data_IF_861155075925
#
_entry.id   IF_861155075925
#
_cell.length_a   1.000
_cell.length_b   1.000
_cell.length_c   1.000
_cell.angle_alpha   90.00
_cell.angle_beta   90.00
_cell.angle_gamma   90.00
#
_symmetry.space_group_name_H-M   'P 1'
#
loop_
_entity.id
_entity.type
_entity.pdbx_description
1 polymer ?
#
# COMPACT_ATOMS: atom_id res chain seq x y z
N UNK A 1 4.01 -22.47 2.47
CA UNK A 1 4.55 -21.17 2.85
C UNK A 1 4.57 -20.05 1.20
N UNK A 2 4.17 -19.19 0.63
CA UNK A 2 4.36 -18.46 0.11
C UNK A 2 5.93 -18.21 0.31
N UNK A 3 6.65 -18.07 -0.95
CA UNK A 3 7.61 -17.53 -0.75
C UNK A 3 8.42 -16.02 -1.68
N UNK A 4 6.93 -15.34 -1.88
CA UNK A 4 7.43 -13.73 -2.42
C UNK A 4 7.53 -13.18 -1.73
N UNK A 5 8.76 -12.51 -1.14
CA UNK A 5 8.88 -11.33 -0.70
C UNK A 5 8.51 -10.02 -0.63
N UNK A 6 8.75 -9.45 -2.00
CA UNK A 6 8.30 -8.40 -2.32
C UNK A 6 7.61 -8.70 -4.03
N UNK A 7 7.06 -7.63 -4.20
CA UNK A 7 6.30 -7.43 -5.33
C UNK A 7 6.00 -5.90 -5.68
N UNK A 8 6.10 -6.08 -7.09
CA UNK A 8 6.54 -4.81 -7.61
C UNK A 8 5.43 -4.70 -8.58
N UNK A 9 4.32 -4.11 -8.59
CA UNK A 9 3.18 -3.89 -9.39
C UNK A 9 2.91 -2.47 -9.97
N UNK A 10 3.90 -1.31 -9.25
CA UNK A 10 4.14 -0.07 -10.20
C UNK A 10 3.20 0.32 -11.31
N UNK A 11 3.60 0.80 -12.04
CA UNK A 11 2.85 1.43 -13.43
C UNK A 11 2.58 0.72 -14.31
N UNK A 12 2.75 -0.84 -14.20
CA UNK A 12 2.08 -1.92 -14.84
C UNK A 12 1.25 -1.74 -15.48
N UNK A 13 0.99 -2.19 -17.15
CA UNK A 13 -0.20 -1.87 -17.62
C UNK A 13 -1.24 -3.31 -17.77
N UNK A 14 -1.22 -4.11 -16.95
CA UNK A 14 -1.99 -4.90 -16.18
C UNK A 14 -3.32 -4.13 -16.78
N UNK A 15 -3.91 -3.06 -16.22
CA UNK A 15 -5.00 -2.19 -15.57
C UNK A 15 -5.68 -2.36 -14.19
N UNK A 16 -6.67 -1.66 -14.00
CA UNK A 16 -7.15 -1.60 -12.42
C UNK A 16 -7.36 -2.56 -12.46
N UNK A 17 -8.30 -3.35 -12.93
CA UNK A 17 -9.17 -4.78 -12.61
C UNK A 17 -7.84 -5.95 -11.70
N UNK A 18 -6.76 -6.29 -12.90
CA UNK A 18 -5.50 -6.59 -12.16
C UNK A 18 -4.96 -6.50 -11.42
N UNK A 19 -4.79 -5.37 -10.93
CA UNK A 19 -4.20 -4.67 -9.56
C UNK A 19 -4.82 -4.93 -8.44
N UNK A 20 -6.60 -5.16 -8.70
CA UNK A 20 -7.63 -5.09 -7.31
C UNK A 20 -7.53 -6.50 -7.43
N UNK A 21 -7.55 -7.37 -8.62
CA UNK A 21 -7.21 -8.75 -7.91
C UNK A 21 -5.99 -9.39 -7.26
N UNK A 22 -4.98 -8.96 -7.72
CA UNK A 22 -3.56 -9.05 -7.33
C UNK A 22 -3.50 -8.36 -5.34
N UNK A 23 -4.07 -7.59 -5.27
CA UNK A 23 -4.51 -6.94 -4.01
C UNK A 23 -5.05 -7.84 -3.20
N UNK A 24 -6.77 -8.19 -3.49
CA UNK A 24 -7.20 -9.41 -2.77
C UNK A 24 -6.86 -10.31 -2.35
N UNK A 25 -6.18 -10.93 -3.30
CA UNK A 25 -5.24 -12.25 -3.55
C UNK A 25 -4.12 -12.24 -2.45
N UNK A 26 -3.32 -11.35 -2.64
CA UNK A 26 -2.77 -11.35 -1.26
C UNK A 26 -2.89 -11.12 -0.22
N UNK A 27 -4.44 -9.72 0.10
CA UNK A 27 -4.72 -9.62 0.97
C UNK A 27 -5.87 -10.45 1.93
N UNK A 28 -6.13 -11.88 0.86
CA UNK A 28 -6.65 -12.97 1.44
C UNK A 28 -5.76 -14.10 2.12
N UNK A 29 -4.16 -13.73 1.58
CA UNK A 29 -3.39 -14.76 2.10
C UNK A 29 -2.53 -14.23 3.47
N UNK A 30 -3.27 -15.18 4.28
CA UNK A 30 -2.47 -14.82 5.40
C UNK A 30 -1.90 -15.14 5.99
N UNK A 31 -1.06 -16.32 5.39
CA UNK A 31 0.49 -17.07 5.38
C UNK A 31 1.43 -16.09 4.19
N UNK A 32 1.25 -15.50 3.91
CA UNK A 32 1.75 -14.09 2.71
C UNK A 32 3.03 -14.16 3.82
N UNK A 33 4.20 -13.91 2.89
CA UNK A 33 5.80 -13.80 3.15
C UNK A 33 6.00 -12.31 2.34
N UNK A 34 4.87 -11.60 2.33
CA UNK A 34 5.35 -10.56 1.56
C UNK A 34 6.08 -9.42 2.18
N UNK A 35 6.91 -8.88 2.06
CA UNK A 35 7.73 -7.83 3.41
C UNK A 35 7.58 -6.35 2.55
N UNK A 36 7.96 -6.40 1.06
CA UNK A 36 7.55 -5.29 0.54
C UNK A 36 6.38 -5.08 -1.29
N UNK A 37 6.03 -4.23 -1.20
CA UNK A 37 4.83 -3.96 -1.92
C UNK A 37 5.23 -2.50 -2.74
N UNK A 38 5.09 -2.68 -4.02
CA UNK A 38 4.98 -1.29 -4.68
C UNK A 38 4.04 -1.18 -6.04
N UNK A 39 2.85 -0.13 -5.56
CA UNK A 39 2.01 -0.10 -6.06
C UNK A 39 1.59 1.36 -7.34
N UNK A 40 1.46 1.74 -8.23
CA UNK A 40 1.15 2.52 -9.21
C UNK A 40 0.05 2.90 -9.50
N UNK A 41 0.14 3.81 -10.31
CA UNK A 41 -0.90 4.47 -10.78
C UNK A 41 -2.17 3.74 -11.78
N UNK A 42 -1.24 2.67 -12.59
CA UNK A 42 -1.96 1.85 -13.74
C UNK A 42 -2.24 0.75 -13.22
N UNK A 43 -1.87 0.28 -11.95
CA UNK A 43 -2.69 -1.19 -11.18
C UNK A 43 -4.16 -0.66 -10.22
N UNK A 44 -4.53 0.76 -9.74
CA UNK A 44 -5.00 0.90 -8.30
C UNK A 44 -6.18 2.18 -9.19
N UNK A 45 -5.83 2.21 -10.88
CA UNK A 45 -6.51 3.50 -11.09
C UNK A 45 -7.51 4.50 -10.22
N UNK A 46 -8.41 4.08 -9.86
CA UNK A 46 -9.95 4.46 -8.95
C UNK A 46 -10.35 4.38 -7.50
N UNK A 47 -9.84 3.20 -7.11
CA UNK A 47 -10.11 3.17 -5.86
C UNK A 47 -8.79 2.59 -4.70
N UNK A 48 -8.38 3.31 -4.17
CA UNK A 48 -7.00 2.87 -3.12
C UNK A 48 -7.60 1.80 -1.90
N UNK A 49 -9.10 1.64 -1.80
CA UNK A 49 -9.81 0.89 -0.29
C UNK A 49 -8.79 -1.10 -0.58
N UNK A 50 -8.90 -1.08 -1.80
CA UNK A 50 -7.59 -2.72 -1.85
C UNK A 50 -6.52 -2.82 -1.59
N UNK A 51 -5.47 -1.53 -1.74
CA UNK A 51 -4.30 -1.18 -1.40
C UNK A 51 -4.37 -1.28 -0.11
N UNK A 52 -5.19 -0.39 0.20
CA UNK A 52 -5.60 -0.51 2.01
C UNK A 52 -5.46 -1.30 2.67
N UNK A 53 -6.52 -2.07 2.02
CA UNK A 53 -6.86 -4.04 2.81
C UNK A 53 -5.96 -3.90 3.27
N UNK A 54 -4.77 -4.67 1.67
CA UNK A 54 -3.85 -5.21 2.07
C UNK A 54 -2.68 -4.42 3.10
N UNK A 55 -2.27 -3.30 2.90
CA UNK A 55 -2.11 -2.57 3.80
C UNK A 55 -2.09 -2.93 5.36
N UNK A 56 -3.52 -2.92 5.63
CA UNK A 56 -4.07 -3.13 6.88
C UNK A 56 -4.00 -4.29 7.49
N UNK A 57 -4.37 -5.56 6.32
CA UNK A 57 -4.00 -6.75 7.05
C UNK A 57 -2.85 -7.74 7.18
N UNK A 58 -2.05 -6.94 5.96
CA UNK A 58 -0.68 -7.71 6.37
C UNK A 58 0.19 -8.00 7.29
N UNK A 59 0.45 -8.85 7.80
CA UNK A 59 1.35 -9.13 9.22
C UNK A 59 2.92 -9.30 9.04
N UNK A 60 3.04 -9.24 7.76
CA UNK A 60 4.38 -9.13 7.32
C UNK A 60 5.40 -7.83 6.62
N UNK A 61 3.96 -7.11 6.06
CA UNK A 61 4.56 -6.34 5.19
C UNK A 61 5.33 -5.16 6.00
N UNK A 62 6.54 -4.93 5.70
CA UNK A 62 7.54 -3.34 6.60
C UNK A 62 7.66 -2.62 5.44
N UNK A 63 7.49 -2.55 4.03
CA UNK A 63 7.62 -1.44 3.23
C UNK A 63 6.16 -1.58 2.29
N UNK A 64 5.72 -0.11 2.01
CA UNK A 64 4.90 -0.05 0.91
C UNK A 64 5.11 1.63 0.20
N UNK A 65 5.32 1.37 -1.19
CA UNK A 65 5.14 2.50 -1.84
C UNK A 65 4.11 2.41 -2.89
N UNK A 66 3.66 3.69 -2.82
CA UNK A 66 2.29 3.78 -3.37
C UNK A 66 2.43 5.15 -4.15
N UNK A 67 2.14 4.73 -5.81
CA UNK A 67 2.36 6.02 -6.64
C UNK A 67 0.74 6.10 -7.06
N UNK A 68 0.23 7.28 -6.52
CA UNK A 68 -0.92 7.46 -6.58
C UNK A 68 -1.74 8.74 -7.31
N UNK A 69 -1.01 9.44 -8.29
CA UNK A 69 -1.52 10.60 -8.84
C UNK A 69 -3.00 11.09 -9.26
N UNK A 70 -3.65 10.32 -9.13
CA UNK A 70 -5.08 10.71 -9.01
C UNK A 70 -5.71 10.42 -7.77
N UNK A 71 -5.22 10.47 -6.79
CA UNK A 71 -5.38 9.59 -5.34
C UNK A 71 -6.55 10.83 -4.95
N UNK A 72 -8.12 11.09 -4.32
CA UNK A 72 -9.05 11.49 -3.74
C UNK A 72 -8.37 11.72 -2.02
N UNK A 73 -9.13 12.85 -1.74
CA UNK A 73 -9.37 12.71 -0.30
C UNK A 73 -9.57 11.24 0.25
N UNK A 74 -10.26 10.45 0.23
CA UNK A 74 -11.15 9.55 0.76
C UNK A 74 -9.84 8.73 0.28
N UNK A 75 -9.42 7.90 -0.61
CA UNK A 75 -8.12 7.34 -0.83
C UNK A 75 -7.38 7.12 -0.03
N UNK A 76 -6.55 8.63 0.29
CA UNK A 76 -5.56 9.11 1.09
C UNK A 76 -5.80 8.91 2.73
N UNK A 77 -7.11 9.02 2.86
CA UNK A 77 -7.46 8.34 4.49
C UNK A 77 -8.10 7.45 4.88
N UNK A 78 -8.45 6.66 3.44
CA UNK A 78 -8.11 4.83 3.53
C UNK A 78 -6.99 4.41 3.78
N UNK A 79 -6.08 5.27 3.11
CA UNK A 79 -4.36 4.76 3.02
C UNK A 79 -3.83 4.73 4.26
N UNK A 80 -4.23 6.21 5.18
CA UNK A 80 -3.69 6.53 6.05
C UNK A 80 -4.38 5.79 7.47
N UNK A 81 -5.94 5.54 7.40
CA UNK A 81 -6.14 4.55 8.35
C UNK A 81 -5.59 3.07 8.09
N UNK A 82 -5.28 2.47 7.30
CA UNK A 82 -4.76 1.29 7.57
C UNK A 82 -3.16 0.91 7.63
N UNK A 83 -2.50 2.09 7.57
CA UNK A 83 -0.96 2.36 7.96
C UNK A 83 -1.06 2.72 9.72
N UNK A 84 -2.20 3.16 10.40
CA UNK A 84 -2.30 3.33 11.39
C UNK A 84 -2.66 1.58 11.92
N UNK A 85 -3.12 0.88 11.27
CA UNK A 85 -4.04 -0.30 11.87
C UNK A 85 -2.51 -1.48 11.96
N UNK A 86 -2.19 -1.10 10.61
CA UNK A 86 -1.22 -2.07 10.71
C UNK A 86 0.31 -2.12 11.62
N UNK A 87 0.73 -3.37 12.22
CA UNK A 87 2.01 -3.03 12.91
C UNK A 87 2.95 -3.65 12.60
N UNK A 88 3.11 -4.33 11.68
CA UNK A 88 4.11 -4.55 10.73
C UNK A 88 4.96 -3.53 9.65
N UNK A 89 4.09 -2.31 9.53
CA UNK A 89 4.56 -1.70 8.69
C UNK A 89 5.82 -0.43 9.32
N UNK A 90 6.92 -0.54 8.61
CA UNK A 90 7.90 0.28 9.41
C UNK A 90 8.15 1.64 7.78
N UNK A 91 7.79 1.67 6.90
CA UNK A 91 7.62 2.41 5.93
C UNK A 91 7.09 2.54 5.26
N UNK A 92 6.74 3.95 4.99
CA UNK A 92 5.30 4.08 3.55
C UNK A 92 6.13 5.47 2.78
N UNK A 93 5.90 4.90 1.53
CA UNK A 93 6.17 6.28 0.73
C UNK A 93 4.62 6.15 -0.19
N UNK A 94 4.49 7.89 -0.46
CA UNK A 94 3.63 7.87 -1.23
C UNK A 94 4.06 9.20 -2.45
N UNK A 95 4.23 8.61 -3.88
CA UNK A 95 4.78 9.06 -4.72
C UNK A 95 3.91 9.72 -5.71
N UNK A 96 2.39 9.94 -5.40
CA UNK A 96 1.63 10.66 -6.61
C UNK A 96 0.87 11.47 -4.90
N UNK A 97 0.95 12.84 -5.43
CA UNK A 97 0.45 14.38 -5.84
C UNK A 97 1.14 15.43 -5.27
N UNK A 98 0.37 16.78 -6.17
CA UNK A 98 0.61 17.85 -5.37
C UNK A 98 0.84 17.56 -3.32
N UNK A 99 1.38 18.29 -3.31
CA UNK A 99 1.60 19.08 -1.69
C UNK A 99 0.96 18.10 -0.88
N UNK A 100 0.87 17.32 -0.74
CA UNK A 100 0.02 16.44 0.18
C UNK A 100 0.60 17.33 1.78
N UNK A 101 0.95 18.65 2.10
CA UNK A 101 1.30 19.10 3.31
C UNK A 101 1.35 18.18 4.30
N UNK A 102 2.21 18.17 5.38
CA UNK A 102 2.86 17.52 5.92
C UNK A 102 2.07 16.94 6.77
N UNK A 103 1.22 16.08 6.24
CA UNK A 103 0.57 14.69 6.98
C UNK A 103 1.30 13.17 6.29
N UNK A 104 1.84 13.23 5.17
CA UNK A 104 2.13 12.04 4.72
C UNK A 104 3.81 11.57 4.70
N UNK A 105 4.32 13.35 4.94
CA UNK A 105 6.19 13.24 5.31
C UNK A 105 6.07 13.13 7.44
N UNK A 106 4.98 12.97 8.08
CA UNK A 106 4.90 12.79 9.57
C UNK A 106 5.04 11.11 10.00
N UNK A 107 4.86 10.67 8.72
CA UNK A 107 4.47 8.97 9.01
C UNK A 107 6.08 8.68 8.32
N UNK A 108 7.02 8.78 7.73
CA UNK A 108 8.31 8.14 7.65
C UNK A 108 8.71 8.33 9.30
N UNK A 109 7.77 7.99 10.49
CA UNK A 109 8.97 8.32 11.53
C UNK A 109 8.51 6.41 11.97
N UNK A 110 9.71 6.24 12.71
CA UNK A 110 9.55 4.33 12.54
C UNK A 110 8.53 4.13 14.05
N UNK A 111 7.64 3.54 13.41
CA UNK A 111 7.14 2.71 14.13
C UNK A 111 7.33 1.85 15.18
N UNK A 112 8.48 2.11 16.19
CA UNK A 112 8.94 1.59 16.52
C UNK A 112 8.60 1.23 18.24
N UNK A 113 8.57 0.40 19.37
CA UNK A 113 8.13 0.65 20.65
C UNK A 113 9.00 1.30 21.06
N UNK A 114 8.30 2.70 21.81
CA UNK A 114 8.91 3.39 22.75
C UNK A 114 8.99 2.20 23.50
#
# INVERSE_FOLDING_TARGET
>A
TSSLQRLLLGDSPFGPEAGDAICEAIASNTESALEEIVVGANAARKDWSKVAHLIQTSHKLRRAEVHAPEATDDDCAALIKSMELNRSLISFSNMGTRDYGTYCEMMAVPFGPS
#
